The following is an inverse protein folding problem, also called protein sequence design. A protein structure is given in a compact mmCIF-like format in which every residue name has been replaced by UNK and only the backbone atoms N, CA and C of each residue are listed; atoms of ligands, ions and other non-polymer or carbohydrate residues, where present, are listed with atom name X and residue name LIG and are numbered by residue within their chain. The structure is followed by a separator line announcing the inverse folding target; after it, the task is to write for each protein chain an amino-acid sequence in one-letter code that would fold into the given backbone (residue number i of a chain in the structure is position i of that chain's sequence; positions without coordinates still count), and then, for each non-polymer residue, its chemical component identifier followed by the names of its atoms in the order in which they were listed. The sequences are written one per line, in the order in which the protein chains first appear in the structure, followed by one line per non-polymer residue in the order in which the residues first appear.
data_IF_182663790108
#
_entry.id   IF_182663790108
#
_cell.length_a   1.000
_cell.length_b   1.000
_cell.length_c   1.000
_cell.angle_alpha   90.00
_cell.angle_beta   90.00
_cell.angle_gamma   90.00
#
_symmetry.space_group_name_H-M   'P 1'
#
loop_
_entity.id
_entity.type
_entity.pdbx_description
1 polymer ?
#
# COMPACT_ATOMS: atom_id res chain seq x y z
N UNK A 1 -6.74 39.49 -26.21
CA UNK A 1 -6.84 39.80 -24.78
C UNK A 1 -7.47 38.27 -24.97
N UNK A 2 -7.15 37.04 -23.32
CA UNK A 2 -7.87 36.12 -23.36
C UNK A 2 -9.47 36.33 -23.52
N UNK A 3 -9.76 35.47 -23.86
CA UNK A 3 -11.55 35.63 -24.41
C UNK A 3 -12.03 35.12 -22.76
N UNK A 4 -12.82 36.10 -22.26
CA UNK A 4 -13.78 36.17 -21.06
C UNK A 4 -14.61 34.64 -20.55
N UNK A 5 -15.47 34.38 -21.94
CA UNK A 5 -15.94 32.53 -22.33
C UNK A 5 -14.88 31.74 -22.15
N UNK A 6 -13.67 31.72 -22.32
CA UNK A 6 -12.61 30.81 -22.41
C UNK A 6 -12.34 30.31 -20.84
N UNK A 7 -11.71 31.85 -20.26
CA UNK A 7 -11.89 31.57 -18.71
C UNK A 7 -12.82 31.27 -18.16
N UNK A 8 -14.36 31.57 -18.25
CA UNK A 8 -15.26 31.01 -17.78
C UNK A 8 -15.24 29.41 -17.68
N UNK A 9 -15.35 28.86 -18.79
CA UNK A 9 -15.32 27.64 -18.78
C UNK A 9 -14.23 26.62 -18.58
N UNK A 10 -12.68 27.32 -18.11
CA UNK A 10 -11.80 26.83 -17.72
C UNK A 10 -12.01 26.66 -16.06
N UNK A 11 -12.75 27.73 -15.20
CA UNK A 11 -12.89 27.97 -13.95
C UNK A 11 -14.35 26.96 -13.44
N UNK A 12 -14.83 27.10 -14.96
CA UNK A 12 -16.29 25.16 -14.75
C UNK A 12 -15.40 23.85 -14.68
N UNK A 13 -14.57 23.92 -15.79
CA UNK A 13 -13.63 22.82 -15.34
C UNK A 13 -12.87 22.44 -14.25
N UNK A 14 -12.00 23.25 -13.72
CA UNK A 14 -11.18 23.31 -12.63
C UNK A 14 -12.02 23.05 -11.25
N UNK A 15 -13.37 24.19 -11.43
CA UNK A 15 -14.31 23.66 -9.98
C UNK A 15 -14.83 22.37 -10.05
N UNK A 16 -15.70 21.62 -11.27
CA UNK A 16 -15.53 20.18 -11.21
C UNK A 16 -14.38 19.32 -10.73
N UNK A 17 -13.33 19.32 -11.24
CA UNK A 17 -12.21 18.80 -10.54
C UNK A 17 -11.99 18.49 -9.08
N UNK A 18 -11.90 20.07 -8.83
CA UNK A 18 -12.03 19.86 -7.26
C UNK A 18 -13.21 19.31 -6.13
N UNK A 19 -14.30 19.32 -6.72
CA UNK A 19 -15.39 18.54 -6.58
C UNK A 19 -14.97 17.07 -6.42
N UNK A 20 -14.51 16.79 -7.34
CA UNK A 20 -14.14 15.17 -7.85
C UNK A 20 -13.21 14.85 -6.86
N UNK A 21 -11.91 15.84 -6.60
CA UNK A 21 -10.82 15.39 -5.59
C UNK A 21 -11.42 15.37 -4.15
N UNK A 22 -12.03 16.59 -4.33
CA UNK A 22 -12.64 16.61 -2.62
C UNK A 22 -13.33 15.36 -2.36
N UNK A 23 -14.46 14.93 -3.07
CA UNK A 23 -15.33 13.54 -3.10
C UNK A 23 -13.85 12.05 -2.97
N UNK A 24 -12.90 12.47 -3.82
CA UNK A 24 -12.41 11.42 -3.47
C UNK A 24 -11.06 11.18 -1.98
N UNK A 25 -11.21 12.06 -1.61
CA UNK A 25 -10.93 12.61 -0.08
C UNK A 25 -11.00 11.96 0.66
N UNK A 26 -12.45 12.34 0.44
CA UNK A 26 -13.71 11.81 1.57
C UNK A 26 -13.61 10.23 1.83
N UNK A 27 -13.99 9.71 0.51
CA UNK A 27 -13.56 7.89 0.00
C UNK A 27 -12.37 7.11 0.52
N UNK A 28 -11.39 8.18 0.45
CA UNK A 28 -10.09 7.61 0.94
C UNK A 28 -9.44 7.28 2.18
N UNK A 29 -10.60 8.59 3.15
CA UNK A 29 -10.35 8.53 4.35
C UNK A 29 -11.04 7.52 5.21
N UNK A 30 -12.31 7.43 4.80
CA UNK A 30 -13.44 6.14 4.79
C UNK A 30 -12.75 4.78 4.56
N UNK A 31 -11.99 4.82 3.82
CA UNK A 31 -11.31 3.30 3.12
C UNK A 31 -9.70 2.92 4.07
N UNK A 32 -9.51 4.43 4.58
CA UNK A 32 -8.02 4.41 5.49
C UNK A 32 -8.54 4.08 6.59
N UNK A 33 -9.99 4.66 7.40
CA UNK A 33 -10.25 3.87 8.47
C UNK A 33 -10.84 2.61 8.68
N UNK A 34 -12.04 2.24 7.37
CA UNK A 34 -11.89 0.53 7.43
C UNK A 34 -10.97 -0.28 7.61
N UNK A 35 -9.49 -0.14 7.22
CA UNK A 35 -8.19 -1.08 7.06
C UNK A 35 -7.54 -0.45 8.07
N UNK A 36 -7.40 0.24 8.88
CA UNK A 36 -7.11 0.58 10.33
C UNK A 36 -7.80 -0.15 11.35
N UNK A 37 -9.23 0.31 11.19
CA UNK A 37 -10.37 -0.92 12.43
C UNK A 37 -9.99 -2.28 11.87
N UNK A 38 -9.81 -2.83 10.78
CA UNK A 38 -9.55 -4.32 10.54
C UNK A 38 -8.45 -4.60 11.19
N UNK A 39 -7.31 -3.98 11.06
CA UNK A 39 -5.82 -4.12 11.41
C UNK A 39 -5.79 -4.35 13.34
N UNK A 40 -6.47 -3.40 14.01
CA UNK A 40 -6.68 -3.16 15.18
C UNK A 40 -7.42 -3.89 15.46
N UNK A 41 -8.06 -5.08 15.05
CA UNK A 41 -9.27 -6.28 15.03
C UNK A 41 -8.20 -7.43 15.21
N UNK A 42 -7.17 -7.57 14.57
CA UNK A 42 -6.35 -8.28 14.56
C UNK A 42 -5.17 -8.73 15.64
N UNK A 43 -5.18 -7.79 15.84
CA UNK A 43 -3.88 -7.52 16.83
C UNK A 43 -4.12 -8.14 17.75
N UNK A 44 -4.34 -8.73 19.00
CA UNK A 44 -4.97 -9.18 19.81
C UNK A 44 -5.14 -11.15 19.86
N UNK A 45 -5.39 -11.42 18.29
CA UNK A 45 -5.10 -12.95 17.90
C UNK A 45 -3.28 -12.44 17.70
N UNK A 46 -3.00 -11.65 16.84
CA UNK A 46 -1.63 -11.75 16.61
C UNK A 46 -0.79 -11.85 17.73
N UNK A 47 -1.40 -10.97 19.06
CA UNK A 47 -0.31 -11.06 20.09
C UNK A 47 -0.37 -12.21 20.98
N UNK A 48 -0.98 -13.50 20.89
CA UNK A 48 -1.70 -14.40 21.87
C UNK A 48 -1.01 -15.19 20.73
N UNK A 49 -1.27 -15.51 19.53
CA UNK A 49 -0.48 -16.26 18.50
C UNK A 49 0.81 -16.70 18.83
N UNK A 50 1.42 -15.10 19.06
CA UNK A 50 2.77 -14.81 19.19
C UNK A 50 3.68 -15.24 20.65
N UNK A 51 2.59 -14.88 21.27
CA UNK A 51 3.37 -15.61 22.82
C UNK A 51 3.08 -17.26 22.75
N UNK A 52 2.02 -17.75 21.97
CA UNK A 52 1.89 -19.66 22.01
C UNK A 52 3.24 -19.49 21.49
N UNK A 53 3.61 -19.17 20.57
CA UNK A 53 5.02 -19.42 19.55
C UNK A 53 6.06 -19.32 20.38
N UNK A 54 6.10 -18.19 21.10
CA UNK A 54 7.55 -17.88 22.02
C UNK A 54 7.60 -18.96 23.16
N UNK A 55 6.69 -19.53 23.97
CA UNK A 55 6.15 -21.02 24.34
C UNK A 55 6.65 -22.23 24.10
N UNK A 56 6.47 -22.43 22.79
CA UNK A 56 6.56 -23.49 22.22
C UNK A 56 8.03 -23.76 21.28
N UNK A 57 8.48 -22.45 21.36
CA UNK A 57 10.10 -22.21 21.03
C UNK A 57 10.91 -22.62 22.11
N UNK A 58 10.46 -22.00 23.59
CA UNK A 58 11.24 -22.57 24.30
C UNK A 58 11.03 -23.64 24.97
N UNK A 59 10.26 -24.46 24.46
CA UNK A 59 10.45 -26.11 24.68
C UNK A 59 11.46 -26.60 23.60
N UNK A 60 11.64 -25.99 22.65
CA UNK A 60 12.52 -26.91 21.25
C UNK A 60 11.64 -27.45 20.35
N UNK A 61 10.53 -26.88 20.28
CA UNK A 61 9.06 -27.60 19.40
C UNK A 61 9.60 -27.45 18.25
N UNK A 62 10.13 -25.85 17.83
CA UNK A 62 10.49 -25.01 16.88
C UNK A 62 11.45 -25.85 16.46
N UNK A 63 12.61 -26.40 16.52
CA UNK A 63 13.85 -26.59 15.86
C UNK A 63 13.93 -27.89 14.67
N UNK A 64 12.40 -28.75 14.63
CA UNK A 64 12.17 -29.67 13.20
C UNK A 64 11.41 -29.25 12.67
N UNK A 65 10.63 -27.96 12.81
CA UNK A 65 9.67 -27.45 11.76
C UNK A 65 10.11 -27.02 10.69
N UNK A 66 9.57 -27.42 9.26
CA UNK A 66 9.32 -27.05 8.55
C UNK A 66 9.57 -25.16 8.08
N UNK A 67 8.81 -24.28 8.67
CA UNK A 67 8.54 -23.00 8.73
C UNK A 67 9.54 -22.33 9.33
N UNK A 68 10.39 -23.18 10.33
CA UNK A 68 11.33 -22.32 11.32
C UNK A 68 12.53 -22.53 10.70
N UNK A 69 12.74 -23.17 9.94
CA UNK A 69 14.04 -23.92 9.27
C UNK A 69 14.43 -22.75 8.92
N UNK A 70 15.86 -22.47 9.26
CA UNK A 70 16.81 -21.24 8.61
C UNK A 70 17.63 -22.10 7.70
N UNK A 71 17.81 -21.70 6.58
CA UNK A 71 18.72 -22.06 5.09
C UNK A 71 19.33 -20.54 4.74
N UNK A 72 20.20 -21.20 4.14
CA UNK A 72 21.19 -20.26 3.41
C UNK A 72 20.30 -20.02 2.33
N UNK A 73 20.15 -18.60 1.72
CA UNK A 73 19.48 -18.25 1.33
C UNK A 73 19.77 -18.66 -0.32
N UNK A 74 19.67 -19.09 -1.37
CA UNK A 74 19.73 -19.39 -2.74
C UNK A 74 19.06 -19.02 -3.75
N UNK A 75 17.36 -18.75 -3.36
CA UNK A 75 16.44 -18.75 -3.76
C UNK A 75 15.49 -18.17 -2.62
N UNK A 76 14.61 -16.94 -3.46
CA UNK A 76 13.81 -16.08 -2.69
C UNK A 76 12.36 -16.04 -3.22
N UNK A 77 11.14 -15.61 -2.50
CA UNK A 77 10.21 -15.83 -2.70
C UNK A 77 9.94 -14.13 -2.62
N UNK A 78 9.70 -13.09 -3.69
CA UNK A 78 9.49 -11.38 -3.05
C UNK A 78 7.90 -11.21 -3.25
N UNK A 79 7.41 -10.99 -2.41
CA UNK A 79 5.53 -10.61 -2.75
C UNK A 79 5.54 -9.60 -2.53
N UNK A 80 5.14 -8.81 -3.80
CA UNK A 80 5.08 -7.25 -3.86
C UNK A 80 3.88 -6.90 -3.61
N UNK A 81 3.35 -5.71 -2.79
CA UNK A 81 2.12 -5.29 -2.57
C UNK A 81 2.13 -3.89 -2.97
N UNK A 82 1.41 -2.75 -4.18
CA UNK A 82 1.38 -2.06 -4.71
C UNK A 82 -0.46 -2.03 -4.59
N UNK A 83 -0.46 -0.33 -5.31
CA UNK A 83 -2.06 -0.44 -5.60
C UNK A 83 -2.30 -0.60 -6.78
N UNK A 84 -3.88 -1.16 -7.23
CA UNK A 84 -4.58 -1.36 -8.10
C UNK A 84 -4.80 0.00 -9.31
N UNK A 85 -5.40 1.21 -8.26
CA UNK A 85 -5.39 2.60 -8.93
C UNK A 85 -4.27 3.04 -8.71
N UNK A 86 -3.71 4.45 -9.38
CA UNK A 86 -3.38 5.83 -9.58
C UNK A 86 -3.82 6.46 -8.17
N UNK A 87 -3.05 7.71 -8.44
CA UNK A 87 -3.38 8.90 -7.40
C UNK A 87 -3.08 8.79 -5.95
N UNK A 88 -2.43 7.77 -5.70
CA UNK A 88 -1.65 7.95 -4.26
C UNK A 88 -0.57 8.54 -4.15
N UNK A 89 -0.14 9.47 -3.91
CA UNK A 89 1.12 10.14 -4.27
C UNK A 89 2.41 9.28 -4.53
N UNK A 90 3.11 9.57 -3.53
CA UNK A 90 4.47 8.42 -3.68
C UNK A 90 4.58 6.77 -3.45
N UNK A 91 3.25 6.77 -3.03
CA UNK A 91 2.94 5.01 -2.36
C UNK A 91 3.29 4.29 -3.32
N UNK A 92 3.19 4.12 -4.51
CA UNK A 92 3.55 2.69 -5.61
C UNK A 92 5.10 2.94 -5.89
N UNK A 93 5.23 4.44 -6.44
CA UNK A 93 7.10 4.45 -6.40
C UNK A 93 7.62 4.20 -5.07
N UNK A 94 7.32 4.25 -3.87
CA UNK A 94 8.60 3.71 -2.71
C UNK A 94 8.31 2.13 -2.82
N UNK A 95 7.06 1.77 -2.94
CA UNK A 95 7.50 0.15 -2.70
C UNK A 95 8.20 -0.43 -3.85
N UNK A 96 8.10 0.30 -5.35
CA UNK A 96 8.73 -0.33 -6.37
C UNK A 96 10.16 0.42 -6.37
N UNK A 97 10.72 1.28 -5.64
CA UNK A 97 11.91 1.56 -5.61
C UNK A 97 12.49 0.83 -4.23
N UNK A 98 11.45 0.18 -3.41
CA UNK A 98 12.32 -0.43 -2.22
C UNK A 98 12.47 -1.79 -2.79
N UNK A 99 11.44 -2.35 -3.77
CA UNK A 99 11.42 -3.97 -4.51
C UNK A 99 12.66 -3.62 -5.43
N UNK A 100 13.03 -2.59 -5.95
CA UNK A 100 14.17 -2.78 -6.84
C UNK A 100 15.87 -2.53 -6.00
N UNK A 101 15.33 -2.14 -4.87
CA UNK A 101 16.82 -2.25 -4.24
C UNK A 101 16.94 -3.49 -3.81
N UNK A 102 15.62 -4.55 -3.35
CA UNK A 102 15.78 -5.56 -2.97
C UNK A 102 16.53 -6.45 -4.23
N UNK A 103 16.08 -6.13 -5.19
CA UNK A 103 16.36 -6.74 -6.56
C UNK A 103 17.84 -6.92 -6.86
N UNK A 104 18.71 -5.64 -6.82
CA UNK A 104 19.72 -5.46 -7.05
C UNK A 104 20.63 -6.41 -6.04
N UNK A 105 20.65 -6.04 -4.65
CA UNK A 105 21.27 -6.72 -3.52
C UNK A 105 21.33 -7.80 -3.52
N UNK A 106 19.76 -8.48 -4.32
CA UNK A 106 20.02 -10.24 -4.26
C UNK A 106 21.03 -10.33 -5.36
N UNK A 107 20.90 -9.93 -6.29
CA UNK A 107 21.63 -10.21 -8.21
C UNK A 107 23.19 -10.06 -7.22
N UNK A 108 23.58 -9.05 -7.15
CA UNK A 108 25.15 -9.05 -6.10
C UNK A 108 25.30 -10.08 -5.48
N UNK A 109 24.43 -11.33 -4.70
CA UNK A 109 24.70 -11.90 -3.82
C UNK A 109 24.43 -13.33 -4.79
N UNK A 110 24.14 -13.51 -5.61
CA UNK A 110 23.79 -14.65 -6.39
C UNK A 110 22.53 -14.99 -5.98
N UNK A 111 22.08 -14.42 -5.14
CA UNK A 111 20.57 -15.07 -5.46
C UNK A 111 19.15 -14.88 -5.98
N UNK A 112 18.60 -16.42 -6.69
CA UNK A 112 17.46 -16.09 -7.87
C UNK A 112 16.37 -15.61 -7.24
N UNK A 113 15.22 -14.90 -7.60
CA UNK A 113 14.21 -14.13 -7.30
C UNK A 113 13.18 -14.73 -7.94
N UNK A 114 12.36 -15.22 -7.54
CA UNK A 114 10.63 -15.44 -7.82
C UNK A 114 9.86 -14.57 -7.41
N UNK A 115 8.81 -14.11 -8.30
CA UNK A 115 8.13 -12.86 -7.69
C UNK A 115 6.78 -12.62 -8.30
N UNK A 116 5.66 -12.74 -6.88
CA UNK A 116 3.98 -12.68 -6.67
C UNK A 116 3.89 -11.08 -6.76
N UNK A 117 3.14 -10.65 -7.97
CA UNK A 117 2.43 -9.32 -7.49
C UNK A 117 1.08 -9.20 -6.82
N UNK A 118 0.94 -8.35 -6.48
CA UNK A 118 -0.27 -8.08 -5.73
C UNK A 118 -0.75 -6.71 -5.71
N UNK A 119 -1.66 -6.27 -6.46
CA UNK A 119 -2.31 -5.05 -7.41
C UNK A 119 -1.43 -4.84 -8.52
N UNK A 120 -1.97 -4.01 -9.64
CA UNK A 120 -2.15 -3.91 -10.90
C UNK A 120 -0.79 -2.95 -11.38
N UNK A 121 -0.42 -2.06 -9.80
CA UNK A 121 0.49 -1.28 -10.17
C UNK A 121 2.42 -2.20 -10.00
N UNK A 122 1.89 -3.46 -9.23
CA UNK A 122 2.92 -4.27 -8.87
C UNK A 122 3.29 -4.96 -10.79
N UNK A 123 2.08 -5.35 -10.94
CA UNK A 123 2.59 -6.31 -12.19
C UNK A 123 2.75 -5.69 -13.31
N UNK A 124 2.43 -4.57 -13.45
CA UNK A 124 2.61 -3.87 -14.98
C UNK A 124 4.10 -3.11 -14.29
N UNK A 125 4.96 -3.04 -13.67
CA UNK A 125 6.45 -2.99 -12.88
C UNK A 125 6.76 -3.94 -13.21
N UNK A 126 6.91 -5.12 -12.43
CA UNK A 126 7.44 -6.33 -12.60
C UNK A 126 8.05 -6.82 -13.95
N UNK A 127 6.37 -6.81 -14.75
CA UNK A 127 6.71 -7.09 -16.09
C UNK A 127 7.30 -6.52 -16.81
N UNK A 128 8.17 -5.11 -16.71
CA UNK A 128 8.67 -4.57 -17.78
C UNK A 128 10.01 -4.61 -17.30
N UNK A 129 10.59 -5.50 -16.07
CA UNK A 129 11.60 -5.70 -15.49
C UNK A 129 12.22 -6.85 -16.52
N UNK A 130 13.64 -7.31 -17.15
CA UNK A 130 14.40 -7.72 -17.60
C UNK A 130 14.76 -9.18 -16.43
N UNK A 131 14.72 -10.69 -16.85
CA UNK A 131 14.91 -11.40 -15.83
C UNK A 131 14.18 -11.44 -14.82
N UNK A 132 12.86 -10.84 -14.66
CA UNK A 132 12.25 -10.94 -13.60
C UNK A 132 10.93 -12.48 -13.25
N UNK A 133 11.22 -13.37 -12.98
CA UNK A 133 10.29 -14.39 -13.12
C UNK A 133 8.95 -14.26 -11.85
N UNK A 134 7.91 -14.05 -12.86
CA UNK A 134 6.67 -13.44 -12.23
C UNK A 134 5.89 -14.65 -12.01
N UNK A 135 5.69 -15.38 -10.79
CA UNK A 135 5.06 -16.81 -10.60
C UNK A 135 3.56 -16.60 -10.53
N UNK A 136 2.65 -15.60 -10.04
CA UNK A 136 1.19 -15.12 -9.71
C UNK A 136 1.33 -13.56 -9.84
N UNK A 137 0.17 -13.35 -10.01
CA UNK A 137 -0.47 -11.73 -10.02
C UNK A 137 -1.64 -11.74 -9.52
N UNK A 138 -2.24 -10.88 -8.99
CA UNK A 138 -3.38 -10.80 -8.50
C UNK A 138 -3.73 -9.76 -7.74
N UNK A 139 -4.57 -9.33 -9.09
CA UNK A 139 -5.11 -7.60 -9.23
C UNK A 139 -6.43 -7.51 -8.58
N UNK A 140 -6.99 -6.53 -8.41
CA UNK A 140 -8.51 -5.58 -7.34
C UNK A 140 -9.27 -6.91 -6.02
N UNK A 141 -7.89 -7.10 -5.39
CA UNK A 141 -7.85 -7.87 -4.00
C UNK A 141 -9.37 -7.10 -3.16
N UNK A 142 -9.81 -7.57 -2.67
CA UNK A 142 -11.03 -6.64 -2.03
C UNK A 142 -10.15 -5.71 -0.67
N UNK A 143 -11.02 -4.89 -0.25
CA UNK A 143 -10.41 -4.11 0.67
C UNK A 143 -10.21 -4.86 1.91
N UNK A 144 -10.60 -5.81 2.36
CA UNK A 144 -10.95 -6.84 3.39
C UNK A 144 -10.13 -8.48 2.77
N UNK A 145 -8.52 -8.61 2.61
CA UNK A 145 -8.37 -9.65 2.19
C UNK A 145 -8.54 -10.66 2.97
N UNK A 146 -9.92 -11.45 2.22
CA UNK A 146 -9.99 -12.88 2.84
C UNK A 146 -10.45 -13.66 1.87
N UNK A 147 -11.05 -15.19 1.77
CA UNK A 147 -11.52 -15.57 1.01
C UNK A 147 -10.59 -16.49 0.05
N UNK A 148 -11.17 -16.86 -1.39
CA UNK A 148 -9.45 -17.74 -1.68
C UNK A 148 -8.76 -17.73 -2.47
N UNK A 149 -8.46 -16.18 -2.71
CA UNK A 149 -7.55 -15.62 -3.09
C UNK A 149 -6.19 -15.19 -2.09
N UNK A 150 -6.77 -14.71 -0.89
CA UNK A 150 -5.80 -14.72 0.01
C UNK A 150 -5.10 -16.25 0.41
N UNK A 151 -6.17 -17.09 0.29
CA UNK A 151 -5.57 -18.46 0.57
C UNK A 151 -4.42 -18.64 -0.16
N UNK A 152 -5.11 -18.65 -1.54
CA UNK A 152 -4.16 -19.01 -2.76
C UNK A 152 -2.66 -18.59 -2.55
N UNK A 153 -2.77 -17.34 -2.28
CA UNK A 153 -1.35 -16.53 -2.21
C UNK A 153 -0.33 -17.40 -0.86
N UNK A 154 -1.48 -17.29 0.34
CA UNK A 154 -0.76 -17.85 1.45
C UNK A 154 -0.32 -19.15 0.86
N UNK A 155 -1.28 -20.12 0.74
CA UNK A 155 -0.91 -21.80 0.57
C UNK A 155 0.51 -21.53 -0.64
N UNK A 156 0.62 -20.78 -1.42
CA UNK A 156 1.47 -21.24 -2.68
C UNK A 156 3.06 -20.60 -2.03
N UNK A 157 2.79 -19.35 -1.17
CA UNK A 157 3.95 -19.11 -0.05
C UNK A 157 4.48 -20.13 0.66
N UNK A 158 3.74 -20.85 1.33
CA UNK A 158 4.18 -21.70 2.45
C UNK A 158 4.61 -23.03 1.37
N UNK A 159 4.03 -23.49 0.65
CA UNK A 159 4.40 -25.25 -0.25
C UNK A 159 5.42 -24.96 -1.16
N UNK A 160 5.88 -23.42 -1.56
CA UNK A 160 7.58 -23.36 -2.13
C UNK A 160 8.22 -23.07 -1.23
N UNK A 161 8.22 -23.03 0.17
CA UNK A 161 8.67 -23.18 1.41
C UNK A 161 8.85 -24.23 1.57
N UNK A 162 8.18 -25.12 1.97
CA UNK A 162 8.10 -26.44 2.53
C UNK A 162 8.94 -27.66 1.50
N UNK A 163 8.78 -27.16 -0.04
CA UNK A 163 9.07 -27.65 -0.68
C UNK A 163 10.16 -27.60 -1.18
N UNK A 164 11.05 -26.65 -0.63
CA UNK A 164 12.24 -26.43 -0.70
C UNK A 164 12.46 -25.38 -2.13
N UNK A 165 11.58 -25.01 -2.69
CA UNK A 165 11.74 -24.27 -4.07
C UNK A 165 12.05 -22.99 -3.79
N UNK A 166 12.10 -22.69 -2.35
CA UNK A 166 12.40 -20.90 -2.01
C UNK A 166 13.45 -21.01 -1.08
N UNK A 167 14.22 -20.33 -0.02
CA UNK A 167 14.82 -20.49 1.18
C UNK A 167 13.97 -19.43 1.77
N UNK A 168 13.65 -18.64 1.54
CA UNK A 168 13.11 -17.57 2.14
C UNK A 168 11.77 -16.70 1.15
N UNK A 169 10.72 -16.18 2.10
CA UNK A 169 9.58 -15.36 1.56
C UNK A 169 9.71 -13.91 1.75
N UNK A 170 9.66 -12.66 1.33
CA UNK A 170 10.02 -11.32 2.13
C UNK A 170 8.73 -10.68 1.27
N UNK A 171 7.91 -9.91 1.82
CA UNK A 171 7.06 -8.65 1.82
C UNK A 171 7.70 -7.61 1.43
N UNK A 172 7.61 -6.86 0.21
CA UNK A 172 7.74 -5.53 -0.35
C UNK A 172 6.70 -4.91 -0.11
N UNK A 173 5.89 -3.88 0.74
CA UNK A 173 4.92 -3.32 1.14
C UNK A 173 5.25 -2.03 1.90
N UNK A 174 3.94 -1.31 2.07
CA UNK A 174 4.03 -0.01 2.49
C UNK A 174 3.88 -0.10 4.26
N UNK A 175 4.47 -0.41 5.37
CA UNK A 175 4.02 0.10 6.25
C UNK A 175 3.12 1.34 6.94
N UNK A 176 2.10 1.11 7.50
CA UNK A 176 1.50 1.94 8.10
C UNK A 176 1.52 2.45 9.41
N UNK A 177 2.29 3.75 10.09
CA UNK A 177 2.77 4.07 11.22
C UNK A 177 1.33 5.42 11.36
N UNK A 178 1.14 6.33 10.70
CA UNK A 178 -0.29 7.20 11.31
C UNK A 178 -0.14 8.04 9.58
N UNK A 179 -1.17 8.34 9.68
CA UNK A 179 -2.00 9.28 8.37
C UNK A 179 -0.95 10.02 7.72
N UNK A 180 -0.13 10.86 8.41
CA UNK A 180 1.08 11.46 8.15
C UNK A 180 2.74 10.51 7.38
N UNK A 181 3.03 9.21 7.92
CA UNK A 181 4.15 8.81 8.06
C UNK A 181 3.76 7.27 7.30
N UNK A 182 4.02 6.96 6.52
CA UNK A 182 4.16 5.12 5.81
C UNK A 182 5.69 4.93 5.37
N UNK A 183 5.69 4.09 5.64
CA UNK A 183 7.23 3.45 5.34
C UNK A 183 7.05 2.52 3.90
N UNK A 184 7.67 2.39 3.03
CA UNK A 184 7.95 1.43 2.58
C UNK A 184 9.05 0.40 3.17
N UNK A 185 8.88 -0.99 3.51
CA UNK A 185 9.80 -1.80 4.26
C UNK A 185 9.84 -2.98 3.22
N UNK A 186 10.52 -3.98 3.71
CA UNK A 186 10.96 -5.30 3.63
C UNK A 186 10.57 -5.95 5.20
N UNK A 187 9.41 -6.88 4.70
CA UNK A 187 9.42 -8.02 6.08
C UNK A 187 9.29 -8.93 5.51
N UNK A 188 10.28 -9.97 6.80
CA UNK A 188 10.47 -11.27 5.79
C UNK A 188 8.98 -12.17 6.33
N UNK A 189 8.28 -12.90 5.65
CA UNK A 189 7.67 -13.58 5.99
C UNK A 189 7.91 -15.30 6.65
N UNK A 190 8.72 -15.80 5.30
CA UNK A 190 9.19 -17.24 6.10
C UNK A 190 10.59 -17.42 5.66
N UNK A 191 11.37 -17.88 6.84
CA UNK A 191 11.07 -18.53 7.98
C UNK A 191 10.23 -17.90 8.70
N UNK A 192 9.58 -18.08 9.31
CA UNK A 192 8.20 -17.68 10.34
C UNK A 192 9.21 -17.49 11.98
N UNK A 193 8.59 -16.29 12.83
CA UNK A 193 8.84 -16.41 13.97
C UNK A 193 10.11 -15.50 14.40
N UNK A 194 11.15 -14.98 13.54
CA UNK A 194 12.40 -14.05 13.37
C UNK A 194 12.39 -13.01 14.69
N UNK A 195 11.56 -12.65 14.85
CA UNK A 195 11.29 -12.06 16.22
C UNK A 195 11.19 -12.37 17.57
N UNK A 196 9.74 -13.36 17.84
CA UNK A 196 9.39 -14.05 18.69
C UNK A 196 10.44 -15.11 19.27
N UNK A 197 11.39 -15.63 18.26
CA UNK A 197 12.62 -16.24 18.50
C UNK A 197 14.04 -15.70 18.84
N UNK A 198 14.21 -14.27 19.13
CA UNK A 198 15.57 -13.24 19.01
C UNK A 198 15.08 -12.69 20.81
N UNK A 199 13.78 -12.02 20.83
CA UNK A 199 13.42 -11.39 21.83
C UNK A 199 12.04 -12.52 22.10
N UNK A 200 12.11 -12.88 23.43
CA UNK A 200 11.27 -14.14 23.91
C UNK A 200 10.46 -12.77 24.74
N UNK A 201 9.09 -13.36 24.46
CA UNK A 201 7.87 -12.04 25.02
C UNK A 201 7.66 -13.15 26.31
N UNK A 202 7.33 -12.26 27.19
CA UNK A 202 6.93 -12.75 28.67
C UNK A 202 6.00 -13.74 28.31
N UNK A 203 6.08 -15.23 28.75
CA UNK A 203 4.71 -16.01 28.69
C UNK A 203 3.88 -16.02 29.74
N UNK A 204 2.55 -15.82 29.84
CA UNK A 204 1.60 -16.12 30.48
C UNK A 204 1.71 -17.23 31.14
N UNK A 205 1.16 -17.35 32.93
CA UNK A 205 1.01 -18.35 33.29
C UNK A 205 0.04 -19.52 32.73
N UNK A 206 -1.00 -18.67 32.04
CA UNK A 206 -1.81 -19.52 31.37
C UNK A 206 -1.73 -19.91 30.44
N UNK A 207 -0.52 -19.43 29.17
CA UNK A 207 0.19 -20.24 28.28
C UNK A 207 1.25 -21.77 28.85
N UNK A 208 1.70 -21.50 29.89
CA UNK A 208 2.52 -22.35 30.08
C UNK A 208 2.07 -23.76 30.61
N UNK A 209 0.82 -23.41 31.58
CA UNK A 209 -0.27 -24.28 32.38
C UNK A 209 -1.24 -25.43 31.44
N UNK A 210 -1.47 -24.85 29.96
CA UNK A 210 -2.46 -25.15 28.99
C UNK A 210 -1.79 -26.85 28.57
N UNK A 211 -2.78 -27.55 28.49
CA UNK A 211 -2.66 -28.57 27.73
C UNK A 211 -3.09 -28.67 26.54
N UNK A 212 -2.10 -29.07 25.64
CA UNK A 212 -1.99 -29.24 23.96
C UNK A 212 -2.49 -30.28 23.51
N UNK A 213 -3.57 -30.23 22.85
CA UNK A 213 -4.60 -31.43 22.30
C UNK A 213 -4.06 -30.96 20.84
N UNK A 214 -4.53 -32.08 19.68
CA UNK A 214 -3.91 -33.58 20.39
C UNK A 214 -2.73 -33.94 20.61
N UNK A 215 -1.49 -32.97 19.95
CA UNK A 215 -0.27 -33.19 20.23
C UNK A 215 0.50 -31.82 20.04
N UNK A 216 1.78 -31.30 20.94
CA UNK A 216 2.57 -30.24 20.06
C UNK A 216 2.63 -29.87 19.01
N UNK A 217 3.18 -30.80 18.38
CA UNK A 217 3.83 -30.69 16.78
C UNK A 217 2.69 -30.33 15.92
N UNK A 218 1.17 -31.03 16.48
CA UNK A 218 -0.17 -30.52 15.57
C UNK A 218 -0.53 -29.02 15.54
N UNK A 219 -0.49 -28.79 17.41
CA UNK A 219 -0.74 -27.80 17.65
C UNK A 219 0.55 -26.33 17.02
N UNK A 220 1.59 -26.76 16.97
CA UNK A 220 2.48 -25.82 16.42
C UNK A 220 2.56 -25.71 15.20
N UNK A 221 2.05 -26.42 13.99
CA UNK A 221 1.94 -26.18 13.17
C UNK A 221 0.60 -25.50 12.58
N UNK A 222 -0.80 -25.82 13.45
CA UNK A 222 -1.79 -25.04 13.36
C UNK A 222 -1.04 -23.66 13.22
N UNK A 223 -0.87 -23.28 14.33
CA UNK A 223 -0.55 -22.35 14.80
C UNK A 223 0.66 -20.70 13.88
N UNK A 224 2.13 -21.90 13.71
CA UNK A 224 2.32 -21.30 12.22
C UNK A 224 1.96 -20.66 11.13
N UNK A 225 1.16 -22.08 10.48
CA UNK A 225 0.26 -21.76 9.84
C UNK A 225 -0.60 -20.49 9.95
N UNK A 226 -1.31 -20.77 10.95
CA UNK A 226 -2.59 -19.24 11.09
C UNK A 226 -1.55 -17.96 11.48
N UNK A 227 -0.28 -17.76 12.09
CA UNK A 227 0.92 -17.04 12.25
C UNK A 227 1.34 -16.50 11.14
N UNK A 228 1.78 -16.80 10.26
CA UNK A 228 1.83 -16.39 8.74
C UNK A 228 0.63 -16.28 8.30
N UNK A 229 0.02 -16.66 8.13
CA UNK A 229 -1.33 -15.93 7.72
C UNK A 229 -1.66 -14.58 7.92
N UNK A 230 -1.49 -14.06 9.66
CA UNK A 230 -1.87 -13.11 10.16
C UNK A 230 -1.15 -12.57 9.84
N UNK A 231 0.64 -12.27 9.69
CA UNK A 231 1.78 -11.30 8.87
C UNK A 231 0.84 -10.96 7.77
N UNK A 232 0.90 -11.78 6.75
CA UNK A 232 0.77 -11.68 5.39
C UNK A 232 -0.61 -10.35 5.27
N UNK A 233 -1.23 -10.88 6.23
CA UNK A 233 -3.10 -10.56 6.40
C UNK A 233 -3.32 -8.78 7.11
N UNK A 234 -2.10 -8.89 8.15
CA UNK A 234 -1.59 -7.40 8.92
C UNK A 234 -0.58 -6.54 7.55
N UNK A 235 -0.07 -7.26 6.82
CA UNK A 235 1.37 -6.62 5.92
C UNK A 235 -0.42 -5.70 4.33
N UNK A 236 -0.89 -6.68 4.34
CA UNK A 236 -2.06 -6.39 3.37
C UNK A 236 -2.50 -4.87 3.66
N UNK A 237 -3.49 -5.04 5.15
CA UNK A 237 -4.06 -4.17 5.39
C UNK A 237 -3.29 -3.19 6.49
N UNK A 238 -2.07 -3.11 6.58
CA UNK A 238 -1.25 -2.18 6.39
C UNK A 238 -1.19 -1.58 5.12
N UNK A 239 -0.60 -1.85 4.00
CA UNK A 239 -0.39 -1.14 2.83
C UNK A 239 -1.61 -0.63 2.21
N UNK A 240 -3.03 -1.19 2.33
CA UNK A 240 -4.55 -0.42 2.23
C UNK A 240 -4.53 0.86 2.74
N UNK A 241 -4.49 1.05 4.01
CA UNK A 241 -4.11 2.01 5.39
C UNK A 241 -3.42 2.82 4.32
N UNK A 242 -1.46 2.61 4.13
CA UNK A 242 -1.26 3.62 3.51
C UNK A 242 -1.11 4.05 2.00
N UNK A 243 -1.75 3.11 1.27
CA UNK A 243 -2.46 3.74 -0.10
C UNK A 243 -3.68 4.65 -0.03
N UNK A 244 -4.50 4.09 1.26
CA UNK A 244 -5.74 5.39 1.13
C UNK A 244 -5.27 6.82 2.07
N UNK A 245 -4.07 6.15 2.89
CA UNK A 245 -3.90 7.94 3.38
C UNK A 245 -3.25 8.63 2.76
N UNK A 246 -1.97 7.86 1.72
CA UNK A 246 -1.58 8.63 0.85
C UNK A 246 -2.31 9.51 -0.31
N UNK A 247 -3.03 8.70 -0.92
CA UNK A 247 -4.64 9.00 -1.66
C UNK A 247 -5.18 10.07 -0.96
N UNK A 248 -5.56 9.97 0.23
CA UNK A 248 -6.34 10.92 0.90
C UNK A 248 -5.69 12.41 1.01
N UNK A 249 -4.08 12.52 1.28
CA UNK A 249 -3.53 13.66 1.02
C UNK A 249 -3.00 14.04 0.17
N UNK A 250 -2.75 13.18 -1.31
CA UNK A 250 -2.98 13.53 -2.68
C UNK A 250 -3.55 14.24 -3.00
N UNK A 251 -5.19 14.11 -2.47
CA UNK A 251 -6.77 14.66 -3.30
C UNK A 251 -7.07 16.06 -2.56
N UNK A 252 -6.65 15.87 -1.04
CA UNK A 252 -6.50 17.07 -0.33
C UNK A 252 -5.48 17.94 -0.83
N UNK A 253 -4.39 17.69 -1.13
CA UNK A 253 -3.35 18.50 -2.12
C UNK A 253 -4.04 19.50 -2.97
N UNK A 254 -4.46 18.22 -3.96
CA UNK A 254 -4.88 18.60 -5.48
C UNK A 254 -6.31 19.01 -5.36
N UNK A 255 -7.33 19.43 -4.40
CA UNK A 255 -8.38 19.55 -4.03
C UNK A 255 -8.24 21.68 -3.58
N UNK A 256 -7.00 22.10 -3.31
CA UNK A 256 -6.39 22.78 -2.29
C UNK A 256 -5.59 24.02 -3.45
N UNK A 257 -4.88 23.63 -4.20
CA UNK A 257 -4.32 23.46 -5.41
C UNK A 257 -5.48 24.05 -6.56
N UNK A 258 -6.61 23.69 -6.99
CA UNK A 258 -7.62 23.78 -7.74
C UNK A 258 -8.41 24.54 -7.03
N UNK A 259 -8.66 24.69 -5.58
CA UNK A 259 -9.36 26.20 -5.21
C UNK A 259 -8.42 27.22 -5.64
N UNK A 260 -7.22 27.48 -5.41
CA UNK A 260 -6.37 28.22 -5.51
C UNK A 260 -6.40 28.62 -6.98
N UNK A 261 -6.54 27.67 -7.95
CA UNK A 261 -6.50 28.27 -9.20
C UNK A 261 -7.88 28.61 -10.10
N UNK A 262 -8.85 28.52 -9.02
CA UNK A 262 -10.45 29.07 -9.34
C UNK A 262 -9.84 30.60 -9.00
N UNK A 263 -9.50 31.14 -7.92
CA UNK A 263 -9.73 32.42 -7.19
C UNK A 263 -8.61 33.22 -8.49
N UNK A 264 -7.68 32.30 -8.93
CA UNK A 264 -6.53 32.89 -9.95
C UNK A 264 -7.43 33.26 -10.87
N UNK A 265 -8.29 32.62 -11.63
CA UNK A 265 -8.40 32.60 -12.93
C UNK A 265 -9.46 33.68 -13.19
N UNK A 266 -10.44 33.56 -11.84
CA UNK A 266 -11.51 34.38 -11.30
C UNK A 266 -10.94 35.97 -11.71
N UNK A 267 -10.34 36.34 -10.46
CA UNK A 267 -8.86 37.74 -10.58
C UNK A 267 -9.13 37.95 -12.09
N UNK A 268 -8.30 36.70 -13.16
CA UNK A 268 -7.76 37.20 -14.35
C UNK A 268 -9.07 37.50 -15.28
N UNK A 269 -10.06 36.95 -14.87
CA UNK A 269 -11.87 37.22 -16.26
C UNK A 269 -12.09 38.41 -15.68
N UNK A 270 -12.50 38.67 -14.15
CA UNK A 270 -12.30 39.88 -13.86
C UNK A 270 -11.85 41.23 -14.42
N UNK A 271 -10.26 40.86 -14.12
CA UNK A 271 -9.35 41.83 -15.41
C UNK A 271 -9.72 41.91 -16.35
N UNK A 272 -9.85 40.77 -17.04
CA UNK A 272 -10.17 41.43 -18.77
C UNK A 272 -11.33 41.11 -19.13
N UNK A 273 -12.70 41.18 -18.44
CA UNK A 273 -13.95 42.05 -18.22
C UNK A 273 -14.17 43.38 -17.98
N UNK A 274 -13.33 43.83 -17.18
CA UNK A 274 -13.18 45.44 -17.11
C UNK A 274 -12.41 45.91 -17.99
N UNK A 275 -11.33 45.50 -18.62
CA UNK A 275 -10.37 45.94 -19.81
C UNK A 275 -11.14 45.78 -21.20
N UNK A 276 -12.44 44.74 -21.20
CA UNK A 276 -13.20 44.64 -22.24
C UNK A 276 -13.96 46.04 -22.20
N UNK A 277 -14.56 45.83 -20.95
CA UNK A 277 -15.80 47.37 -20.95
C UNK A 277 -14.83 48.67 -21.12
N UNK A 278 -13.76 48.92 -20.45
CA UNK A 278 -13.28 50.24 -20.53
C UNK A 278 -12.65 49.93 -22.43
N UNK A 279 -12.82 49.17 -23.09
CA UNK A 279 -11.91 49.22 -24.76
C UNK A 279 -13.25 49.64 -25.36
N UNK A 280 -14.55 48.91 -25.14
CA UNK A 280 -15.72 49.09 -25.62
C UNK A 280 -15.97 51.09 -25.38
N UNK A 281 -15.67 51.53 -24.14
CA UNK A 281 -16.40 52.41 -23.73
C UNK A 281 -15.35 53.28 -24.34
N UNK A 282 -13.83 53.58 -24.53
CA UNK A 282 -12.89 54.38 -25.07
C UNK A 282 -13.64 54.25 -27.14
N UNK A 283 -13.84 53.16 -27.38
CA UNK A 283 -13.99 52.73 -28.79
C UNK A 283 -15.30 53.52 -29.20
N UNK A 284 -16.64 53.53 -28.34
CA UNK A 284 -17.56 54.36 -28.56
C UNK A 284 -17.47 56.24 -28.56
N UNK A 285 -16.45 56.58 -27.45
CA UNK A 285 -16.20 57.87 -27.28
C UNK A 285 -15.37 58.24 -28.60
N UNK A 286 -14.22 57.17 -28.87
CA UNK A 286 -14.17 58.04 -30.16
C UNK A 286 -14.89 58.29 -31.81
N UNK A 287 -15.73 57.25 -31.02
CA UNK A 287 -16.63 56.77 -32.40
C UNK A 287 -17.42 58.20 -32.23
N UNK A 288 -17.60 58.45 -31.06
CA UNK A 288 -18.97 59.64 -31.24
C UNK A 288 -17.95 61.41 -31.51
N UNK A 289 -16.65 61.17 -31.31
CA UNK A 289 -15.68 62.25 -31.36
C UNK A 289 -15.27 62.74 -33.17
N UNK A 290 -15.32 61.21 -33.70
CA UNK A 290 -15.15 61.70 -34.67
C UNK A 290 -16.72 61.86 -36.38
N UNK A 291 -17.69 61.80 -35.25
CA UNK A 291 -18.59 61.97 -35.85
C UNK A 291 -19.16 63.52 -35.27
N UNK A 292 -18.37 63.96 -34.76
CA UNK A 292 -18.51 65.53 -34.47
C UNK A 292 -17.75 66.50 -35.44
N UNK A 293 -16.40 66.20 -36.09
CA UNK A 293 -15.62 66.75 -36.99
C UNK A 293 -16.32 66.76 -37.99
#
# INVERSE_FOLDING_TARGET
MPNTRALKNRIRSVDSTKQITKAMQLVAASKMRRAQEADKASVPYTMAAEELLSYLASQGATDNHPLFKRRKITKRLIIVIASDKGLAGAYNTNVLKKYLELLKRDDERGIENLTLTIGRRASQFASRLKDTKIIGTYEDLPDQPSGLTFHTILNTAISMFENGEVDAVTLVYTRFVNSMVQTAELSRLLPAGTKALIDPIEVSNTVSDAKYEPSIPEVLDAVANRLTGARLLQALLDARASEHSMRMMAMKNATDNASDLVDDLTLAMNKARQGAITQELAEISGGVEAMEQ
#
